data_IF_428329649618
#
_entry.id   IF_428329649618
#
_cell.length_a   1.000
_cell.length_b   1.000
_cell.length_c   1.000
_cell.angle_alpha   90.00
_cell.angle_beta   90.00
_cell.angle_gamma   90.00
#
_symmetry.space_group_name_H-M   'P 1'
#
loop_
_entity.id
_entity.type
_entity.pdbx_description
1 polymer ?
#
# COMPACT_ATOMS: atom_id res chain seq x y z
N UNK A 1 2.33 20.49 -2.73
CA UNK A 1 4.06 20.27 -3.28
C UNK A 1 4.14 21.36 -4.43
N UNK A 2 5.45 21.56 -4.54
CA UNK A 2 6.00 22.35 -6.03
C UNK A 2 5.97 20.99 -7.02
N UNK A 3 5.60 21.43 -8.29
CA UNK A 3 5.83 20.28 -9.39
C UNK A 3 7.03 19.36 -9.38
N UNK A 4 7.42 18.34 -8.82
CA UNK A 4 8.67 17.76 -9.44
C UNK A 4 8.53 16.75 -10.44
N UNK A 5 8.61 17.06 -11.35
CA UNK A 5 8.16 16.06 -12.95
C UNK A 5 8.68 15.04 -12.88
N UNK A 6 10.35 15.28 -12.72
CA UNK A 6 11.23 14.13 -12.87
C UNK A 6 11.74 13.41 -11.41
N UNK A 7 10.42 13.72 -10.37
CA UNK A 7 10.65 12.76 -9.02
C UNK A 7 10.34 11.27 -9.09
N UNK A 8 11.61 10.35 -8.93
CA UNK A 8 11.09 9.01 -9.21
C UNK A 8 11.34 8.31 -8.23
N UNK A 9 11.74 8.69 -7.00
CA UNK A 9 11.59 8.37 -5.17
C UNK A 9 11.46 9.08 -4.57
N UNK A 10 10.47 8.97 -3.78
CA UNK A 10 10.02 9.62 -2.74
C UNK A 10 9.85 9.36 -1.18
N UNK A 11 10.78 9.73 -0.48
CA UNK A 11 10.91 9.15 1.19
C UNK A 11 10.26 10.14 2.32
N UNK A 12 9.11 9.83 2.24
CA UNK A 12 8.77 10.70 4.08
C UNK A 12 9.02 9.40 5.33
N UNK A 13 9.94 10.28 6.20
CA UNK A 13 10.32 9.98 7.13
C UNK A 13 9.89 10.62 8.75
N UNK A 14 8.94 10.04 9.43
CA UNK A 14 8.49 10.87 10.61
C UNK A 14 8.21 12.36 10.24
N UNK A 15 7.27 12.15 9.42
CA UNK A 15 6.82 13.24 8.92
C UNK A 15 5.20 13.49 9.97
N UNK A 16 5.24 14.18 11.33
CA UNK A 16 4.13 13.76 12.21
C UNK A 16 3.15 14.98 11.52
N UNK A 17 3.46 16.08 11.35
CA UNK A 17 2.66 16.88 10.39
C UNK A 17 1.67 16.78 9.14
N UNK A 18 2.44 15.52 8.30
CA UNK A 18 1.60 15.27 6.83
C UNK A 18 0.14 14.28 7.01
N UNK A 19 -0.64 15.84 6.45
CA UNK A 19 -2.36 14.71 6.85
C UNK A 19 -2.17 14.13 5.55
N UNK A 20 -1.64 14.90 4.32
CA UNK A 20 -1.86 14.22 2.94
C UNK A 20 -0.63 14.22 2.38
N UNK A 21 -0.40 13.27 1.31
CA UNK A 21 0.86 13.63 0.07
C UNK A 21 -0.36 14.03 -0.82
N UNK A 22 0.00 14.68 -1.52
CA UNK A 22 -0.13 15.86 -2.68
C UNK A 22 0.84 15.51 -3.77
N UNK A 23 1.25 14.88 -4.88
CA UNK A 23 1.97 13.97 -5.95
C UNK A 23 1.48 14.72 -7.06
N UNK A 24 0.38 15.28 -7.33
CA UNK A 24 -0.98 16.02 -8.44
C UNK A 24 0.87 16.36 -9.44
N UNK A 25 2.01 16.83 -9.37
CA UNK A 25 2.80 16.96 -9.97
C UNK A 25 4.34 15.90 -10.19
N UNK A 26 3.91 15.34 -9.61
CA UNK A 26 4.85 14.01 -9.77
C UNK A 26 4.52 12.74 -10.77
N UNK A 27 4.63 12.98 -11.25
CA UNK A 27 3.86 12.43 -13.01
C UNK A 27 4.81 10.62 -13.42
N UNK A 28 6.43 11.12 -12.71
CA UNK A 28 7.49 10.08 -13.19
C UNK A 28 7.61 9.18 -11.93
N UNK A 29 7.04 9.65 -10.24
CA UNK A 29 7.10 8.86 -9.16
C UNK A 29 6.82 7.27 -9.33
N UNK A 30 8.12 6.58 -9.33
CA UNK A 30 7.85 5.22 -9.33
C UNK A 30 7.82 4.08 -8.05
N UNK A 31 8.44 5.12 -6.77
CA UNK A 31 8.86 4.72 -5.57
C UNK A 31 8.28 5.52 -4.12
N UNK A 32 7.48 4.96 -3.68
CA UNK A 32 6.80 6.32 -2.39
C UNK A 32 7.04 5.26 -1.37
N UNK A 33 7.95 5.69 -0.17
CA UNK A 33 7.96 5.33 1.44
C UNK A 33 7.64 6.46 2.06
N UNK A 34 6.71 5.84 3.03
CA UNK A 34 6.37 6.71 4.36
C UNK A 34 6.39 5.72 5.31
N UNK A 35 7.48 6.52 6.21
CA UNK A 35 7.51 6.00 7.61
C UNK A 35 7.38 6.90 8.74
N UNK A 36 7.03 6.40 9.53
CA UNK A 36 6.38 7.22 10.77
C UNK A 36 5.42 8.31 10.55
N UNK A 37 4.68 8.06 9.64
CA UNK A 37 4.07 9.37 9.41
C UNK A 37 2.68 9.65 10.05
N UNK A 38 2.21 9.59 11.13
CA UNK A 38 1.12 9.85 12.21
C UNK A 38 0.77 10.68 11.98
N UNK A 39 0.37 11.46 11.34
CA UNK A 39 -0.40 12.91 10.89
C UNK A 39 -0.98 12.18 10.08
N UNK A 40 -1.05 11.19 8.99
CA UNK A 40 -1.84 10.73 7.29
C UNK A 40 -2.66 10.05 8.31
N UNK A 41 -3.71 10.67 7.60
CA UNK A 41 -4.72 9.34 8.11
C UNK A 41 -5.68 8.70 6.63
N UNK A 42 -5.11 9.48 5.96
CA UNK A 42 -5.69 8.81 4.88
C UNK A 42 -4.55 8.63 3.46
N UNK A 43 -4.18 8.17 2.77
CA UNK A 43 -3.84 7.99 1.26
C UNK A 43 -5.01 7.65 0.38
N UNK A 44 -4.76 8.44 -0.68
CA UNK A 44 -5.87 8.95 -1.69
C UNK A 44 -4.73 9.87 -2.73
N UNK A 45 -4.41 9.28 -4.04
CA UNK A 45 -3.21 9.97 -4.78
C UNK A 45 -4.38 10.31 -6.04
N UNK A 46 -3.85 11.22 -6.87
CA UNK A 46 -4.92 11.61 -7.83
C UNK A 46 -4.29 11.27 -9.17
N UNK A 47 -4.01 10.39 -9.07
CA UNK A 47 -3.30 9.40 -10.36
C UNK A 47 -1.60 9.40 -10.36
N UNK A 48 -1.42 8.37 -10.02
CA UNK A 48 0.51 7.93 -10.43
C UNK A 48 0.45 7.06 -11.42
N UNK A 49 0.53 7.19 -13.15
CA UNK A 49 0.88 6.45 -13.49
C UNK A 49 2.12 5.55 -13.39
N UNK A 50 3.17 5.65 -12.94
CA UNK A 50 4.17 5.09 -13.24
C UNK A 50 5.05 4.66 -11.46
N UNK A 51 3.97 4.64 -10.44
CA UNK A 51 4.22 4.36 -9.38
C UNK A 51 4.13 2.64 -9.20
N UNK A 52 5.34 2.19 -9.50
CA UNK A 52 5.61 1.05 -8.93
C UNK A 52 5.71 0.10 -7.82
N UNK A 53 6.21 1.20 -6.44
CA UNK A 53 6.81 0.85 -4.94
C UNK A 53 6.36 1.92 -4.15
N UNK A 54 5.21 1.22 -3.10
CA UNK A 54 4.40 1.98 -2.09
C UNK A 54 4.89 0.99 -1.14
N UNK A 55 5.42 1.60 0.22
CA UNK A 55 5.24 1.30 1.34
C UNK A 55 5.11 2.20 2.22
N UNK A 56 4.43 1.81 3.37
CA UNK A 56 3.82 2.18 4.18
C UNK A 56 4.14 1.41 5.80
N UNK A 57 5.16 2.15 6.57
CA UNK A 57 5.44 1.73 7.97
C UNK A 57 5.65 2.66 9.22
N UNK A 58 4.85 1.83 10.00
CA UNK A 58 4.50 2.53 11.04
C UNK A 58 3.86 3.54 11.27
N UNK A 59 2.83 3.83 10.22
CA UNK A 59 2.05 5.17 9.75
C UNK A 59 0.41 5.00 11.10
N UNK A 60 0.95 4.86 11.79
CA UNK A 60 -0.37 4.98 13.15
C UNK A 60 -1.14 5.31 12.94
N UNK A 61 -1.53 6.21 12.50
CA UNK A 61 -2.50 7.93 12.05
C UNK A 61 -3.68 6.27 10.47
N UNK A 62 -3.15 6.33 10.02
CA UNK A 62 -3.29 5.61 9.05
C UNK A 62 -5.01 5.18 8.55
N UNK A 63 -5.66 5.55 8.54
CA UNK A 63 -7.24 4.75 8.54
C UNK A 63 -7.68 3.91 7.04
N UNK A 64 -6.68 4.11 6.14
CA UNK A 64 -8.00 4.26 4.62
C UNK A 64 -6.26 4.54 3.37
N UNK A 65 -6.37 3.46 3.07
CA UNK A 65 -5.53 3.64 1.55
C UNK A 65 -6.17 3.00 0.06
N UNK A 66 -6.28 4.07 -0.54
CA UNK A 66 -7.25 4.20 -2.08
C UNK A 66 -5.82 4.19 -3.01
N UNK A 67 -5.67 2.63 -3.43
CA UNK A 67 -5.02 1.97 -4.70
C UNK A 67 -5.55 2.86 -5.96
N UNK A 68 -6.90 2.75 -6.24
CA UNK A 68 -7.34 3.23 -7.66
C UNK A 68 -6.52 4.11 -8.70
N UNK A 69 -6.12 5.08 -7.89
CA UNK A 69 -5.17 6.25 -9.15
C UNK A 69 -3.48 4.94 -9.41
N UNK A 70 -3.29 4.02 -8.78
CA UNK A 70 -1.79 3.44 -8.97
C UNK A 70 -2.12 2.09 -9.99
N UNK A 71 -2.24 2.58 -11.78
CA UNK A 71 -2.36 1.65 -12.51
C UNK A 71 -0.94 1.22 -12.62
N UNK A 72 0.00 1.29 -12.50
CA UNK A 72 1.41 0.50 -12.64
C UNK A 72 1.62 -0.34 -11.24
N UNK A 73 0.88 -0.35 -10.02
CA UNK A 73 2.00 -0.65 -9.12
C UNK A 73 2.31 -1.88 -8.64
N UNK A 74 3.49 -2.32 -8.53
CA UNK A 74 3.34 -4.16 -8.87
C UNK A 74 3.37 -4.43 -7.22
N UNK A 75 3.71 -3.37 -6.02
CA UNK A 75 4.52 -4.06 -4.82
C UNK A 75 3.96 -3.14 -4.13
N UNK A 76 3.12 -3.53 -2.91
CA UNK A 76 2.39 -2.94 -2.01
C UNK A 76 3.06 -3.28 -0.84
N UNK A 77 3.66 -2.58 0.12
CA UNK A 77 4.09 -3.39 1.15
C UNK A 77 3.07 -2.19 2.57
N UNK A 78 2.54 -3.00 3.82
CA UNK A 78 1.75 -1.82 4.78
C UNK A 78 2.30 -2.56 5.50
N UNK A 79 3.25 -1.72 6.86
CA UNK A 79 3.69 -2.76 8.27
C UNK A 79 3.31 -1.73 9.08
N UNK A 80 3.22 -2.62 10.39
CA UNK A 80 2.80 -1.30 11.72
C UNK A 80 1.63 -0.18 11.63
N UNK A 81 0.83 -0.29 10.78
CA UNK A 81 -0.22 0.92 10.32
C UNK A 81 -0.88 0.24 11.20
N UNK A 82 -1.39 0.26 12.71
CA UNK A 82 -2.44 -0.52 13.51
C UNK A 82 -3.73 0.41 13.83
N UNK A 83 -3.96 1.28 13.24
CA UNK A 83 -5.66 2.16 12.95
C UNK A 83 -6.11 2.00 11.59
N UNK A 84 -5.52 0.82 10.54
CA UNK A 84 -5.75 1.10 9.13
C UNK A 84 -6.45 0.28 9.10
N UNK A 85 -8.21 0.52 8.57
CA UNK A 85 -9.08 -0.10 8.40
C UNK A 85 -9.43 -0.81 7.12
N UNK A 86 -8.88 0.07 5.76
CA UNK A 86 -9.38 -0.33 4.62
C UNK A 86 -8.24 -0.26 3.26
N UNK A 87 -8.01 -0.93 2.93
CA UNK A 87 -7.37 -1.02 1.57
C UNK A 87 -7.95 -1.33 0.51
N UNK A 88 -8.54 -0.15 -0.33
CA UNK A 88 -9.89 -0.22 -1.63
C UNK A 88 -8.38 -0.38 -2.67
N UNK A 89 -9.56 -1.24 -3.66
CA UNK A 89 -8.95 -1.09 -5.21
C UNK A 89 -7.78 -1.22 -5.63
N UNK A 90 -7.76 -2.23 -5.25
CA UNK A 90 -5.82 -3.44 -5.33
C UNK A 90 -6.17 -3.38 -6.85
N UNK A 91 -4.81 -2.67 -7.57
CA UNK A 91 -4.83 -2.75 -9.26
C UNK A 91 -4.40 -4.06 -9.62
N UNK A 92 -4.87 -4.40 -10.82
CA UNK A 92 -4.40 -5.62 -11.35
C UNK A 92 -2.88 -5.77 -11.47
N UNK A 93 -2.65 -4.47 -11.81
CA UNK A 93 -0.95 -4.75 -11.90
C UNK A 93 -0.14 -4.99 -11.10
N UNK A 94 -0.70 -5.43 -9.65
CA UNK A 94 -0.16 -5.79 -8.17
C UNK A 94 0.65 -7.02 -8.42
N UNK A 95 2.28 -7.47 -8.34
CA UNK A 95 2.61 -8.72 -8.00
C UNK A 95 2.67 -9.12 -7.12
N UNK A 96 3.11 -8.33 -5.66
CA UNK A 96 3.22 -8.44 -4.23
C UNK A 96 2.88 -7.67 -3.20
N UNK A 97 1.86 -8.50 -3.01
CA UNK A 97 1.72 -8.13 -1.35
C UNK A 97 1.59 -8.13 -0.37
N UNK A 98 2.17 -7.40 0.82
CA UNK A 98 2.94 -7.77 1.96
C UNK A 98 1.97 -7.24 3.31
N UNK A 99 1.60 -7.90 3.80
CA UNK A 99 0.54 -6.77 5.16
C UNK A 99 1.30 -6.93 6.42
N UNK A 100 1.58 -6.49 7.18
CA UNK A 100 2.07 -7.12 8.32
C UNK A 100 1.32 -5.87 9.69
N UNK A 101 0.99 -6.79 10.70
CA UNK A 101 0.78 -6.08 11.85
C UNK A 101 -0.32 -4.49 11.41
N UNK A 102 -1.02 -4.93 11.00
CA UNK A 102 -2.61 -3.69 9.95
C UNK A 102 -3.69 -4.29 11.28
N UNK A 103 -3.34 -4.23 12.41
CA UNK A 103 -4.47 -5.11 13.75
C UNK A 103 -5.77 -5.04 13.42
N UNK A 104 -6.24 -3.47 12.46
CA UNK A 104 -7.12 -3.11 12.62
C UNK A 104 -7.85 -3.01 10.95
N UNK A 105 -7.39 -3.83 10.38
CA UNK A 105 -7.20 -4.10 9.00
C UNK A 105 -8.74 -4.94 8.56
N UNK A 106 -9.79 -4.14 7.92
CA UNK A 106 -11.06 -5.61 8.04
C UNK A 106 -11.70 -5.74 6.45
N UNK A 107 -11.23 -4.26 6.04
CA UNK A 107 -11.53 -4.53 4.45
C UNK A 107 -10.38 -4.58 3.35
N UNK A 108 -10.11 -5.16 2.49
CA UNK A 108 -9.23 -5.41 1.60
C UNK A 108 -10.07 -5.80 0.08
N UNK A 109 -10.04 -4.68 -1.11
CA UNK A 109 -10.99 -5.19 -1.56
C UNK A 109 -10.09 -4.97 -2.91
N UNK A 110 -10.77 -6.12 -4.39
CA UNK A 110 -10.46 -6.29 -5.50
C UNK A 110 -8.72 -7.45 -5.93
N UNK A 111 -9.29 -8.13 -4.54
CA UNK A 111 -8.31 -9.08 -4.38
C UNK A 111 -9.00 -10.45 -5.63
N UNK A 112 -9.73 -10.14 -5.80
CA UNK A 112 -10.83 -11.40 -7.43
C UNK A 112 -10.05 -10.94 -8.54
N UNK A 113 -9.34 -10.05 -8.55
CA UNK A 113 -9.02 -8.85 -9.90
C UNK A 113 -7.73 -9.56 -10.04
N UNK A 114 -6.81 -9.75 -9.41
CA UNK A 114 -5.45 -9.84 -9.42
C UNK A 114 -4.80 -10.43 -9.92
N UNK A 115 -4.66 -10.91 -10.99
CA UNK A 115 -4.04 -11.83 -12.23
C UNK A 115 -2.71 -12.25 -11.98
N UNK A 116 -1.99 -10.77 -11.77
CA UNK A 116 -0.89 -10.21 -12.07
C UNK A 116 0.47 -11.10 -10.78
N UNK A 117 -0.50 -11.39 -9.22
CA UNK A 117 0.14 -11.36 -8.26
C UNK A 117 0.85 -12.55 -7.99
N UNK A 118 1.97 -12.46 -7.74
CA UNK A 118 2.57 -13.97 -7.45
C UNK A 118 3.13 -14.07 -6.32
N UNK A 119 3.19 -12.80 -5.30
CA UNK A 119 3.51 -13.12 -3.82
C UNK A 119 2.35 -12.70 -2.79
N UNK A 120 2.05 -13.38 -1.74
CA UNK A 120 1.36 -12.89 -0.77
C UNK A 120 1.62 -12.96 0.87
N UNK A 121 1.66 -11.89 1.91
CA UNK A 121 2.03 -12.30 3.08
C UNK A 121 1.11 -11.07 3.62
N UNK A 122 0.04 -12.05 4.67
CA UNK A 122 -0.46 -11.62 5.33
C UNK A 122 -0.45 -12.26 6.85
N UNK A 123 0.43 -11.46 7.96
CA UNK A 123 1.17 -11.69 9.08
C UNK A 123 0.51 -10.21 9.94
N UNK A 124 -0.13 -11.24 11.09
CA UNK A 124 -0.90 -9.72 12.61
C UNK A 124 -1.64 -9.46 11.77
N UNK A 125 -2.76 -9.89 10.75
CA UNK A 125 -3.77 -8.64 10.59
C UNK A 125 -4.90 -9.37 11.14
N UNK A 126 -5.33 -9.41 12.32
CA UNK A 126 -6.21 -10.41 12.65
C UNK A 126 -7.83 -10.19 12.32
N UNK A 127 -8.27 -9.40 11.79
CA UNK A 127 -9.73 -9.29 10.99
C UNK A 127 -9.75 -9.74 9.71
N UNK A 128 -8.06 -9.87 8.88
CA UNK A 128 -8.50 -10.73 7.86
C UNK A 128 -8.40 -12.18 7.87
N UNK A 129 -9.31 -12.93 7.82
CA UNK A 129 -9.38 -14.99 7.98
C UNK A 129 -9.04 -14.89 6.67
N UNK A 130 -7.79 -16.11 7.08
CA UNK A 130 -7.40 -16.56 5.95
C UNK A 130 -8.47 -17.27 4.78
N UNK A 131 -9.74 -17.65 5.15
CA UNK A 131 -11.02 -18.86 5.00
C UNK A 131 -11.52 -17.38 4.24
N UNK A 132 -11.44 -16.26 4.45
CA UNK A 132 -12.08 -15.25 3.06
C UNK A 132 -11.15 -14.97 2.07
N UNK A 133 -10.16 -15.07 2.20
CA UNK A 133 -9.43 -15.03 0.66
C UNK A 133 -10.24 -15.77 -0.33
N UNK A 134 -9.84 -15.20 -1.37
CA UNK A 134 -9.62 -16.05 -3.00
C UNK A 134 -8.81 -16.65 -3.28
N UNK A 135 -9.59 -17.89 -4.17
CA UNK A 135 -8.45 -19.17 -4.11
C UNK A 135 -7.39 -18.52 -5.07
N UNK A 136 -7.63 -17.15 -5.83
CA UNK A 136 -6.43 -17.30 -6.75
C UNK A 136 -4.71 -17.04 -5.76
N UNK A 137 -5.66 -16.02 -4.51
CA UNK A 137 -4.53 -15.60 -3.48
C UNK A 137 -3.73 -16.97 -2.94
N UNK A 138 -4.85 -18.12 -2.45
CA UNK A 138 -4.68 -19.13 -1.62
C UNK A 138 -3.57 -20.09 -1.95
N UNK A 139 -3.51 -20.15 -3.31
CA UNK A 139 -2.26 -21.09 -3.99
C UNK A 139 -1.32 -20.36 -4.11
N UNK A 140 -1.25 -19.08 -3.80
CA UNK A 140 0.13 -18.20 -4.07
C UNK A 140 1.15 -18.76 -3.10
N UNK A 141 2.69 -18.67 -3.87
CA UNK A 141 3.46 -18.89 -3.11
C UNK A 141 3.53 -17.48 -1.45
N UNK A 142 3.97 -18.07 -0.23
CA UNK A 142 4.21 -17.53 0.51
C UNK A 142 5.11 -16.74 0.83
N UNK A 143 4.92 -15.23 0.86
CA UNK A 143 6.75 -14.36 0.65
C UNK A 143 6.99 -14.54 2.17
N UNK A 144 8.60 -14.69 1.80
CA UNK A 144 9.35 -14.55 3.06
C UNK A 144 9.70 -13.67 3.83
N UNK A 145 9.77 -14.08 5.01
CA UNK A 145 9.71 -12.50 6.13
C UNK A 145 10.71 -11.07 5.77
N UNK A 146 11.25 -11.22 4.80
CA UNK A 146 12.37 -10.64 4.25
C UNK A 146 11.65 -9.46 3.27
N UNK A 147 11.78 -8.13 3.83
CA UNK A 147 11.47 -6.66 3.32
C UNK A 147 12.41 -6.67 2.47
N UNK A 148 12.31 -6.45 1.04
CA UNK A 148 13.11 -6.13 -0.22
C UNK A 148 13.46 -4.70 0.23
#
# INVERSE_FOLDING_TARGET
>A
MPSLPNLRYLELCKCYGLKEVDCGGCGSLEHLFLYDCNGLERLQMPSLPNLRHLDLRECYGLKEVDCGGLPSLQNLSVAECGSLKRISVLPRSLETLRLQKCRQLQVLDGLDTLTNLRGVRIVECFHIAEESLPENIKRLPRLPYRWL
#
